data_IF_628922198082
#
_entry.id   IF_628922198082
#
_cell.length_a   1.000
_cell.length_b   1.000
_cell.length_c   1.000
_cell.angle_alpha   90.00
_cell.angle_beta   90.00
_cell.angle_gamma   90.00
#
_symmetry.space_group_name_H-M   'P 1'
#
loop_
_entity.id
_entity.type
_entity.pdbx_description
1 polymer ?
#
# COMPACT_ATOMS: atom_id res chain seq x y z
N UNK A 1 -14.64 69.70 -15.44
CA UNK A 1 -14.57 70.65 -15.42
C UNK A 1 -13.94 70.41 -13.83
N UNK A 2 -12.68 71.27 -14.17
CA UNK A 2 -11.39 71.27 -12.90
C UNK A 2 -10.95 70.28 -11.96
N UNK A 3 -9.89 70.10 -12.33
CA UNK A 3 -8.30 70.64 -12.20
C UNK A 3 -7.54 71.15 -10.79
N UNK A 4 -6.26 70.29 -10.84
CA UNK A 4 -5.28 70.89 -9.75
C UNK A 4 -5.07 70.30 -8.42
N UNK A 5 -3.74 70.12 -7.86
CA UNK A 5 -2.68 70.33 -8.28
C UNK A 5 -1.23 69.59 -7.67
N UNK A 6 -0.43 69.47 -7.83
CA UNK A 6 1.13 69.32 -7.52
C UNK A 6 1.34 69.98 -5.79
N UNK A 7 2.03 69.44 -5.29
CA UNK A 7 3.60 70.44 -5.11
C UNK A 7 4.28 68.65 -4.24
N UNK A 8 5.51 69.04 -4.66
CA UNK A 8 6.99 68.74 -4.01
C UNK A 8 7.19 68.99 -2.77
N UNK A 9 8.29 68.16 -2.40
CA UNK A 9 9.07 68.91 -1.07
C UNK A 9 10.52 67.66 -1.08
N UNK A 10 11.03 67.58 -1.83
CA UNK A 10 12.59 66.88 -1.46
C UNK A 10 13.15 67.63 -0.14
N UNK A 11 13.57 66.41 0.70
CA UNK A 11 14.72 66.67 1.73
C UNK A 11 16.04 65.72 1.68
N UNK A 12 16.70 65.53 1.01
CA UNK A 12 17.77 65.04 1.31
C UNK A 12 18.92 65.26 2.71
N UNK A 13 19.03 64.25 3.31
CA UNK A 13 20.14 64.04 4.76
C UNK A 13 20.53 63.18 4.50
N UNK A 14 22.11 63.27 4.12
CA UNK A 14 23.23 62.06 4.08
C UNK A 14 23.28 61.52 5.48
N UNK A 15 24.38 60.02 5.12
CA UNK A 15 25.22 59.40 5.94
C UNK A 15 25.07 58.73 7.35
N UNK A 16 24.96 57.50 7.13
CA UNK A 16 25.48 56.50 8.47
C UNK A 16 25.84 55.09 7.60
N UNK A 17 27.04 54.98 6.99
CA UNK A 17 27.52 53.76 6.55
C UNK A 17 28.17 53.17 8.42
N UNK A 18 27.51 52.13 8.29
CA UNK A 18 27.54 51.19 9.40
C UNK A 18 27.45 49.96 9.08
N UNK A 19 28.65 49.54 8.55
CA UNK A 19 29.34 47.83 8.32
C UNK A 19 28.58 47.03 9.19
N UNK A 20 27.80 46.14 8.66
CA UNK A 20 27.45 45.06 10.12
C UNK A 20 27.57 44.08 8.87
N UNK A 21 28.50 43.17 9.83
CA UNK A 21 29.09 41.71 8.68
C UNK A 21 27.51 41.12 8.47
N UNK A 22 28.11 41.02 6.71
CA UNK A 22 26.62 39.63 6.34
C UNK A 22 27.08 38.15 7.01
N UNK A 23 26.55 38.06 8.12
CA UNK A 23 26.63 36.48 8.82
C UNK A 23 25.39 35.77 8.29
N UNK A 24 25.53 35.41 6.59
CA UNK A 24 24.16 34.36 6.03
C UNK A 24 23.99 33.59 6.56
N UNK A 25 23.35 33.91 7.82
CA UNK A 25 22.85 31.95 8.89
C UNK A 25 22.36 30.88 7.70
N UNK A 26 22.77 30.11 6.70
CA UNK A 26 22.69 29.32 6.52
C UNK A 26 21.28 28.82 7.29
N UNK A 27 19.72 29.30 6.95
CA UNK A 27 18.90 28.55 7.98
C UNK A 27 18.70 27.18 6.95
N UNK A 28 19.84 26.44 7.69
CA UNK A 28 19.39 24.85 7.73
C UNK A 28 18.23 24.53 8.13
N UNK A 29 17.27 24.69 7.69
CA UNK A 29 15.52 23.98 7.77
C UNK A 29 16.60 22.28 8.71
N UNK A 30 16.01 22.62 10.19
CA UNK A 30 16.57 21.57 10.87
C UNK A 30 15.14 20.72 10.47
N UNK A 31 15.85 19.66 9.09
CA UNK A 31 14.54 18.44 9.37
C UNK A 31 14.38 17.64 10.59
N UNK A 32 13.33 17.71 10.93
CA UNK A 32 12.35 17.14 12.05
C UNK A 32 13.24 16.06 11.87
N UNK A 33 14.55 15.59 12.45
CA UNK A 33 14.82 14.35 12.26
C UNK A 33 14.27 13.47 13.48
N UNK A 34 13.32 13.59 14.09
CA UNK A 34 12.25 12.56 14.51
C UNK A 34 10.77 12.32 14.13
N UNK A 35 10.67 13.26 12.64
CA UNK A 35 9.52 13.37 12.18
C UNK A 35 9.53 12.11 11.00
N UNK A 36 9.05 10.73 10.74
CA UNK A 36 8.92 10.13 9.85
C UNK A 36 7.29 10.19 9.52
N UNK A 37 7.40 10.49 8.27
CA UNK A 37 5.88 10.12 7.37
C UNK A 37 6.30 8.88 5.99
N UNK A 38 4.73 8.27 6.17
CA UNK A 38 5.01 6.81 5.43
C UNK A 38 3.57 7.06 4.84
N UNK A 39 3.85 6.60 3.33
CA UNK A 39 2.57 6.93 2.77
C UNK A 39 2.72 5.64 1.59
N UNK A 40 1.54 4.85 1.05
CA UNK A 40 1.47 4.30 0.41
C UNK A 40 0.38 2.88 0.40
N UNK A 41 0.65 1.80 0.71
CA UNK A 41 -0.32 0.23 0.45
C UNK A 41 -1.47 0.43 1.64
N UNK A 42 -2.70 0.32 0.89
CA UNK A 42 -3.54 0.05 2.02
C UNK A 42 -3.61 -1.01 2.45
N UNK A 43 -3.08 -2.01 1.99
CA UNK A 43 -2.94 -3.58 2.69
C UNK A 43 -1.81 -3.64 4.03
N UNK A 44 -0.39 -2.82 3.93
CA UNK A 44 0.64 -2.64 5.32
C UNK A 44 -0.35 -1.76 5.72
N UNK A 45 -1.03 -1.01 5.41
CA UNK A 45 -1.49 0.39 6.84
C UNK A 45 -1.82 -0.42 8.06
N UNK A 46 -2.16 -1.34 8.40
CA UNK A 46 -2.90 -1.64 9.59
C UNK A 46 -1.57 -1.79 10.05
N UNK A 47 -0.88 -2.20 9.47
CA UNK A 47 0.97 -3.67 10.28
C UNK A 47 1.12 -2.44 10.59
N UNK A 48 1.57 -0.76 9.44
CA UNK A 48 2.83 0.43 9.71
C UNK A 48 2.20 1.10 10.90
N UNK A 49 0.77 1.36 11.07
CA UNK A 49 0.07 2.27 11.68
C UNK A 49 0.12 1.50 13.39
N UNK A 50 0.13 0.12 13.71
CA UNK A 50 -0.25 -0.66 14.55
C UNK A 50 1.86 -0.66 15.57
N UNK A 51 2.50 -0.66 14.54
CA UNK A 51 3.90 -0.73 14.79
C UNK A 51 4.21 0.37 14.98
N UNK A 52 4.02 1.86 14.06
CA UNK A 52 4.57 3.11 14.74
C UNK A 52 3.64 3.90 15.79
N UNK A 53 2.69 3.23 16.22
CA UNK A 53 2.23 3.43 17.25
C UNK A 53 2.73 3.10 18.93
N UNK A 54 3.08 1.76 18.60
CA UNK A 54 4.11 1.12 19.60
C UNK A 54 5.35 1.71 19.50
N UNK A 55 5.97 1.67 18.66
CA UNK A 55 7.09 2.59 18.46
C UNK A 55 7.08 3.86 19.05
N UNK A 56 6.34 4.66 18.67
CA UNK A 56 6.57 6.20 19.24
C UNK A 56 6.20 5.91 21.04
N UNK A 57 5.36 5.06 21.06
CA UNK A 57 5.13 4.51 23.06
C UNK A 57 6.40 4.68 23.78
N UNK A 58 7.68 4.01 23.21
CA UNK A 58 8.87 3.60 23.58
C UNK A 58 9.60 4.67 22.84
N UNK A 59 9.44 6.08 22.06
CA UNK A 59 10.59 6.63 21.83
C UNK A 59 10.16 7.65 21.55
N UNK A 60 9.88 8.60 22.92
CA UNK A 60 9.20 9.63 23.22
C UNK A 60 9.45 10.94 22.20
N UNK A 61 9.34 11.68 21.87
CA UNK A 61 10.02 12.70 20.72
C UNK A 61 9.62 12.39 19.04
N UNK A 62 9.36 10.93 18.85
CA UNK A 62 9.25 10.80 17.63
C UNK A 62 7.46 10.88 17.22
N UNK A 63 7.40 10.83 15.69
CA UNK A 63 6.01 11.49 15.41
C UNK A 63 6.08 10.49 14.50
N UNK A 64 5.25 9.49 13.59
CA UNK A 64 5.26 8.63 12.59
C UNK A 64 3.92 8.70 12.43
N UNK A 65 3.37 9.54 11.14
CA UNK A 65 2.62 9.99 10.18
C UNK A 65 1.96 8.71 9.08
N UNK A 66 1.33 7.70 9.18
CA UNK A 66 0.87 7.05 8.26
C UNK A 66 -0.19 6.83 7.40
N UNK A 67 -0.01 7.22 6.25
CA UNK A 67 -0.84 7.26 4.87
C UNK A 67 -1.45 6.20 3.96
N UNK A 68 -2.43 6.18 3.80
CA UNK A 68 -2.75 5.09 2.72
C UNK A 68 -2.36 6.08 1.22
N UNK A 69 -2.54 5.72 0.19
CA UNK A 69 -2.74 6.12 -1.15
C UNK A 69 -2.53 5.28 -2.25
N UNK A 70 -2.05 3.95 -2.00
CA UNK A 70 -1.69 2.42 -2.66
C UNK A 70 -0.22 2.95 -3.15
N UNK A 71 0.28 1.60 -3.24
CA UNK A 71 1.69 1.19 -3.71
C UNK A 71 2.24 2.14 -4.82
N UNK A 72 1.73 2.65 -5.77
CA UNK A 72 2.00 3.60 -6.71
C UNK A 72 2.56 4.94 -5.74
N UNK A 73 1.47 5.31 -5.30
CA UNK A 73 1.35 7.02 -4.52
C UNK A 73 2.73 6.72 -4.14
N UNK A 74 3.35 5.40 -3.00
CA UNK A 74 4.26 5.06 -2.19
C UNK A 74 5.17 5.30 -2.74
N UNK A 75 5.45 4.53 -3.75
CA UNK A 75 6.85 4.47 -4.71
C UNK A 75 7.04 5.62 -5.04
N UNK A 76 5.93 6.88 -5.70
CA UNK A 76 6.35 7.81 -6.52
C UNK A 76 6.76 9.10 -5.27
N UNK A 77 6.29 8.92 -4.34
CA UNK A 77 6.53 9.97 -3.30
C UNK A 77 7.92 9.81 -2.84
N UNK A 78 8.13 8.41 -1.94
CA UNK A 78 9.48 8.06 -1.66
C UNK A 78 10.67 8.48 -2.47
N UNK A 79 10.44 8.11 -4.16
CA UNK A 79 11.71 8.58 -5.19
C UNK A 79 11.75 9.96 -5.02
N UNK A 80 10.80 10.75 -5.16
CA UNK A 80 10.75 12.27 -5.43
C UNK A 80 11.62 12.78 -3.69
N UNK A 81 11.68 12.27 -2.79
CA UNK A 81 11.76 12.59 -1.59
C UNK A 81 10.85 12.91 -0.82
N UNK A 82 9.96 12.95 -0.91
CA UNK A 82 8.53 13.68 -0.32
C UNK A 82 7.99 12.74 0.42
N UNK A 83 8.52 11.74 1.08
CA UNK A 83 7.90 10.91 2.21
C UNK A 83 9.21 10.45 2.67
N UNK A 84 9.49 9.90 4.23
CA UNK A 84 10.59 9.09 4.46
C UNK A 84 9.96 7.79 3.96
N UNK A 85 9.56 7.48 4.13
CA UNK A 85 8.96 5.45 3.88
C UNK A 85 8.15 5.38 2.79
N UNK A 86 7.74 5.16 1.11
CA UNK A 86 6.76 4.88 0.55
C UNK A 86 6.69 3.13 0.95
N UNK A 87 5.51 2.85 1.31
CA UNK A 87 4.78 1.40 1.31
C UNK A 87 4.45 0.96 0.26
N UNK A 88 4.59 -0.24 -0.30
CA UNK A 88 4.62 -1.15 -1.68
C UNK A 88 3.99 -2.65 -1.28
N UNK A 89 3.08 -2.97 -2.01
CA UNK A 89 2.75 -4.54 -2.39
C UNK A 89 3.49 -5.64 -3.61
N UNK A 90 4.20 -4.18 -4.22
CA UNK A 90 4.77 -4.77 -5.10
C UNK A 90 6.58 -4.31 -5.32
N UNK A 91 7.34 -4.84 -5.88
CA UNK A 91 9.07 -3.94 -6.24
C UNK A 91 8.73 -3.45 -7.12
N UNK A 92 9.65 -2.18 -6.87
CA UNK A 92 9.22 -1.10 -7.39
C UNK A 92 10.03 -1.21 -8.66
N UNK A 93 10.39 -2.23 -8.83
CA UNK A 93 10.98 -2.68 -10.48
C UNK A 93 9.34 -2.92 -11.27
N UNK A 94 8.03 -3.28 -10.83
CA UNK A 94 7.04 -3.68 -11.30
C UNK A 94 6.53 -2.04 -11.20
N UNK A 95 6.57 -1.08 -10.93
CA UNK A 95 5.90 0.25 -10.90
C UNK A 95 6.37 1.34 -12.08
N UNK A 96 5.83 1.50 -12.89
CA UNK A 96 6.51 2.16 -14.38
C UNK A 96 6.43 3.59 -13.81
N UNK A 97 7.59 4.23 -14.25
CA UNK A 97 7.86 5.36 -14.32
C UNK A 97 9.02 5.51 -12.38
N UNK A 98 8.85 4.63 -12.02
CA UNK A 98 10.23 3.99 -10.90
C UNK A 98 11.53 3.89 -11.35
N UNK A 99 12.55 4.55 -10.84
CA UNK A 99 13.79 3.87 -10.89
C UNK A 99 14.15 3.24 -9.47
N UNK A 100 13.84 2.56 -9.33
CA UNK A 100 14.45 0.94 -8.67
C UNK A 100 15.74 1.22 -7.86
N UNK A 101 16.55 1.57 -9.23
CA UNK A 101 17.79 1.49 -8.32
C UNK A 101 18.40 2.80 -7.57
N UNK A 102 17.05 3.93 -7.24
CA UNK A 102 17.27 5.05 -6.13
C UNK A 102 16.39 4.90 -5.10
N UNK A 103 15.77 3.78 -4.64
CA UNK A 103 15.60 3.23 -3.99
C UNK A 103 16.04 2.02 -2.91
N UNK A 104 15.73 1.89 -1.65
CA UNK A 104 16.22 0.78 -1.18
C UNK A 104 14.69 -0.08 -0.55
N UNK A 105 14.91 -1.17 -0.33
CA UNK A 105 13.70 -2.01 0.04
C UNK A 105 14.13 -3.14 0.74
N UNK A 106 13.46 -2.75 1.73
CA UNK A 106 12.86 -3.16 3.16
C UNK A 106 11.44 -3.99 3.22
N UNK A 107 11.77 -5.53 3.04
CA UNK A 107 10.46 -6.20 3.37
C UNK A 107 10.52 -6.30 4.56
N UNK A 108 8.90 -5.97 4.77
CA UNK A 108 8.16 -6.08 6.45
C UNK A 108 7.51 -7.32 6.96
N UNK A 109 6.76 -7.84 5.60
CA UNK A 109 6.24 -8.53 5.78
C UNK A 109 5.71 -9.18 5.06
N UNK A 110 4.97 -10.17 4.96
CA UNK A 110 3.74 -11.51 3.17
C UNK A 110 2.52 -10.84 4.11
N UNK A 111 1.92 -10.83 2.81
CA UNK A 111 0.70 -10.52 2.74
C UNK A 111 -0.16 -11.57 1.48
N UNK A 112 -1.29 -12.56 2.06
CA UNK A 112 -1.71 -13.10 1.25
C UNK A 112 -2.93 -11.86 0.41
N UNK A 113 -3.92 -12.20 -0.78
CA UNK A 113 -4.64 -11.63 -1.32
C UNK A 113 -5.80 -12.85 -1.95
N UNK A 114 -6.79 -12.52 -0.83
CA UNK A 114 -8.10 -13.43 -1.04
C UNK A 114 -9.18 -13.13 -1.82
N UNK A 115 -10.21 -13.66 -3.29
CA UNK A 115 -11.06 -13.20 -4.09
C UNK A 115 -12.10 -13.22 -2.78
N UNK A 116 -12.92 -11.99 -2.36
CA UNK A 116 -13.94 -11.84 -1.54
C UNK A 116 -15.25 -11.62 -2.27
N UNK A 117 -16.16 -12.08 -1.23
CA UNK A 117 -17.68 -11.79 -1.73
C UNK A 117 -18.55 -11.32 -0.71
N UNK A 118 -19.90 -11.21 -0.85
CA UNK A 118 -21.05 -10.73 0.45
C UNK A 118 -20.87 -12.24 0.41
N UNK A 119 -21.12 -12.50 1.97
CA UNK A 119 -21.72 -13.73 3.02
C UNK A 119 -22.71 -14.24 2.83
N UNK A 120 -23.66 -13.81 2.23
CA UNK A 120 -25.12 -14.13 1.79
C UNK A 120 -25.05 -14.95 0.40
N UNK A 121 -23.42 -14.76 -0.31
CA UNK A 121 -23.26 -15.72 -1.49
C UNK A 121 -23.24 -17.10 -1.51
N UNK A 122 -23.90 -18.03 -1.72
CA UNK A 122 -23.42 -19.56 -1.86
C UNK A 122 -22.56 -19.85 -2.65
N UNK A 123 -21.36 -19.51 -2.70
CA UNK A 123 -20.19 -19.82 -3.40
C UNK A 123 -18.84 -20.03 -2.51
N UNK A 124 -18.08 -20.75 -2.70
CA UNK A 124 -17.21 -21.06 -1.48
C UNK A 124 -16.09 -21.13 -2.37
N UNK A 125 -15.83 -21.48 -3.77
CA UNK A 125 -14.62 -21.75 -4.68
C UNK A 125 -15.11 -21.52 -5.74
N UNK A 126 -13.93 -21.31 -6.25
CA UNK A 126 -13.64 -21.17 -7.74
C UNK A 126 -12.45 -21.33 -8.66
N UNK A 127 -12.45 -22.07 -9.96
CA UNK A 127 -11.27 -22.02 -10.22
C UNK A 127 -10.61 -20.52 -11.03
N UNK A 128 -9.06 -20.87 -11.08
CA UNK A 128 -8.61 -19.65 -10.87
C UNK A 128 -8.90 -19.65 -12.30
N UNK A 129 -9.78 -20.36 -13.63
CA UNK A 129 -10.02 -20.65 -15.04
C UNK A 129 -11.10 -19.38 -14.37
N UNK A 130 -12.22 -19.73 -13.87
CA UNK A 130 -13.51 -18.98 -13.78
C UNK A 130 -13.03 -17.67 -13.08
N UNK A 131 -12.27 -17.24 -11.76
CA UNK A 131 -12.03 -15.82 -11.06
C UNK A 131 -11.52 -15.33 -12.68
N UNK A 132 -10.37 -15.57 -12.98
CA UNK A 132 -10.48 -14.96 -14.35
C UNK A 132 -10.89 -14.49 -15.44
N UNK A 133 -12.22 -15.25 -15.87
CA UNK A 133 -13.04 -15.17 -16.27
C UNK A 133 -14.51 -14.10 -16.19
N UNK A 134 -14.31 -14.52 -14.81
CA UNK A 134 -15.38 -13.03 -13.53
C UNK A 134 -14.63 -11.68 -14.38
N UNK A 135 -13.65 -11.61 -13.75
CA UNK A 135 -13.09 -10.32 -14.04
C UNK A 135 -12.10 -9.75 -15.35
N UNK A 136 -12.56 -10.85 -15.94
CA UNK A 136 -12.41 -10.16 -17.80
C UNK A 136 -14.04 -9.97 -18.33
N UNK A 137 -14.99 -10.17 -17.44
CA UNK A 137 -16.29 -9.92 -17.93
C UNK A 137 -17.13 -11.14 -19.18
N UNK A 138 -16.32 -12.16 -18.80
CA UNK A 138 -16.52 -13.35 -19.89
C UNK A 138 -17.43 -14.17 -18.82
N UNK A 139 -17.72 -14.10 -17.73
CA UNK A 139 -18.88 -14.63 -16.60
C UNK A 139 -19.01 -13.71 -16.08
N UNK A 140 -20.47 -13.32 -15.60
CA UNK A 140 -21.61 -12.25 -15.61
C UNK A 140 -22.57 -12.54 -14.71
N UNK A 141 -22.80 -13.75 -14.33
CA UNK A 141 -23.86 -14.47 -13.70
C UNK A 141 -23.51 -15.39 -12.29
N UNK A 142 -23.59 -15.42 -11.34
CA UNK A 142 -22.97 -16.17 -10.41
C UNK A 142 -23.53 -18.05 -11.14
N UNK A 143 -24.64 -18.32 -11.58
CA UNK A 143 -25.08 -19.67 -11.94
C UNK A 143 -23.98 -20.12 -13.28
N UNK A 144 -23.27 -19.22 -13.62
CA UNK A 144 -22.16 -20.45 -14.85
C UNK A 144 -21.17 -20.81 -13.83
N UNK A 145 -21.35 -20.43 -12.18
CA UNK A 145 -19.94 -21.25 -11.79
C UNK A 145 -20.95 -22.10 -10.28
N UNK A 146 -21.87 -22.37 -10.71
CA UNK A 146 -22.87 -23.00 -9.36
C UNK A 146 -22.97 -22.57 -8.54
N UNK A 147 -23.67 -21.08 -8.32
CA UNK A 147 -23.96 -20.20 -7.68
C UNK A 147 -25.41 -20.13 -8.11
N UNK A 148 -26.08 -19.04 -7.74
CA UNK A 148 -27.54 -18.26 -7.63
C UNK A 148 -27.30 -18.05 -9.17
N UNK A 149 -28.71 -17.94 -9.19
CA UNK A 149 -28.98 -16.98 -10.69
C UNK A 149 -29.09 -15.52 -10.31
N UNK A 150 -28.03 -14.94 -9.92
CA UNK A 150 -27.72 -13.49 -9.61
C UNK A 150 -26.72 -12.56 -10.29
N UNK A 151 -26.79 -11.44 -10.69
CA UNK A 151 -25.79 -11.13 -11.75
C UNK A 151 -24.21 -10.64 -10.73
N UNK A 152 -23.05 -10.72 -11.37
CA UNK A 152 -22.21 -10.80 -10.40
C UNK A 152 -21.74 -9.16 -10.52
N UNK A 153 -21.67 -8.36 -9.64
CA UNK A 153 -20.62 -7.22 -9.51
C UNK A 153 -19.65 -6.99 -8.77
N UNK A 154 -18.90 -7.18 -10.15
CA UNK A 154 -17.29 -6.95 -9.97
C UNK A 154 -16.87 -5.36 -9.38
N UNK A 155 -16.10 -5.43 -8.21
CA UNK A 155 -15.66 -4.01 -7.98
C UNK A 155 -14.15 -4.35 -7.63
N UNK A 156 -13.38 -3.72 -8.58
CA UNK A 156 -12.34 -3.60 -8.83
C UNK A 156 -11.57 -2.64 -7.82
N UNK A 157 -9.99 -2.48 -7.83
CA UNK A 157 -9.15 -1.85 -7.15
C UNK A 157 -8.90 -0.63 -8.39
N UNK A 158 -8.10 0.77 -7.73
CA UNK A 158 -8.05 1.79 -8.57
C UNK A 158 -6.62 1.46 -9.15
N UNK A 159 -6.09 1.70 -10.20
CA UNK A 159 -4.53 1.77 -10.97
C UNK A 159 -3.47 2.20 -9.50
N UNK A 160 -3.11 1.92 -9.94
CA UNK A 160 -1.58 2.46 -8.61
C UNK A 160 -1.91 1.52 -7.17
N UNK A 161 -2.96 0.27 -7.00
CA UNK A 161 -3.21 -0.45 -6.23
C UNK A 161 -2.57 -1.45 -6.20
N UNK A 162 -1.24 -1.68 -5.23
CA UNK A 162 -0.22 -2.91 -5.19
C UNK A 162 -0.98 -4.10 -5.27
N UNK A 163 -2.69 -4.26 -4.59
CA UNK A 163 -3.28 -5.40 -4.29
C UNK A 163 -3.92 -6.04 -5.57
N UNK A 164 -4.30 -4.72 -6.89
CA UNK A 164 -4.66 -5.19 -7.74
C UNK A 164 -3.62 -5.71 -8.49
N UNK A 165 -1.88 -5.26 -8.80
CA UNK A 165 -1.10 -5.29 -9.58
C UNK A 165 -0.65 -7.06 -9.41
N UNK A 166 -0.74 -7.19 -7.92
CA UNK A 166 -0.80 -8.19 -7.45
C UNK A 166 -1.54 -9.49 -7.84
N UNK A 167 -2.77 -9.53 -7.81
CA UNK A 167 -4.06 -10.07 -8.09
C UNK A 167 -4.23 -9.99 -9.98
N UNK A 168 -4.22 -8.90 -10.49
CA UNK A 168 -4.08 -8.99 -11.84
C UNK A 168 -2.95 -9.78 -12.50
N UNK A 169 -2.34 -9.42 -11.87
CA UNK A 169 -0.48 -10.55 -12.57
C UNK A 169 -0.80 -12.10 -12.19
N UNK A 170 -1.38 -12.52 -10.80
CA UNK A 170 -1.18 -14.11 -10.58
C UNK A 170 -2.85 -14.46 -11.38
N UNK A 171 -3.70 -13.46 -11.45
CA UNK A 171 -5.13 -14.23 -12.27
C UNK A 171 -5.18 -13.89 -13.40
N UNK A 172 -5.11 -12.81 -13.92
CA UNK A 172 -5.63 -12.55 -15.40
C UNK A 172 -4.05 -12.66 -15.89
N UNK A 173 -2.99 -12.60 -15.68
CA UNK A 173 -1.74 -12.94 -16.57
C UNK A 173 -1.72 -12.39 -17.73
N UNK A 174 -1.51 -10.81 -17.83
CA UNK A 174 -1.60 -9.77 -18.84
C UNK A 174 -2.61 -9.80 -19.71
N UNK A 175 -4.41 -10.34 -19.27
CA UNK A 175 -5.23 -9.85 -19.88
C UNK A 175 -5.81 -8.78 -19.18
N UNK A 176 -6.78 -8.24 -19.97
CA UNK A 176 -7.07 -6.82 -19.94
C UNK A 176 -8.25 -7.16 -18.76
N UNK A 177 -8.00 -6.36 -17.64
CA UNK A 177 -9.58 -6.49 -16.08
C UNK A 177 -10.71 -5.57 -17.27
N UNK A 178 -11.70 -5.94 -16.90
CA UNK A 178 -12.82 -5.31 -17.35
C UNK A 178 -13.27 -4.06 -16.67
N UNK A 179 -13.56 -2.73 -17.58
CA UNK A 179 -14.21 -1.98 -17.17
C UNK A 179 -15.15 -2.03 -15.78
N UNK A 180 -14.88 -1.28 -14.72
CA UNK A 180 -15.87 -1.53 -13.51
C UNK A 180 -15.71 -0.90 -12.58
N UNK A 181 -16.71 -0.11 -11.52
CA UNK A 181 -16.32 0.82 -10.36
C UNK A 181 -14.60 0.07 -10.34
N UNK A 182 -13.91 1.40 -9.58
CA UNK A 182 -12.91 1.09 -8.97
C UNK A 182 -12.03 1.59 -7.73
N UNK A 183 -12.14 1.47 -6.46
CA UNK A 183 -11.96 1.69 -5.08
C UNK A 183 -10.25 1.92 -4.87
N UNK A 184 -10.08 3.24 -3.96
CA UNK A 184 -8.55 3.58 -3.73
C UNK A 184 -7.70 2.48 -2.78
N UNK A 185 -9.21 1.75 -1.84
CA UNK A 185 -8.24 1.13 -0.52
C UNK A 185 -9.08 -0.44 0.03
N UNK A 186 -8.51 -1.04 0.64
CA UNK A 186 -8.87 -2.55 0.72
C UNK A 186 -10.05 -1.84 1.81
N UNK A 187 -10.33 -1.57 2.88
CA UNK A 187 -11.14 -0.74 3.73
C UNK A 187 -12.31 -0.21 2.93
N UNK A 188 -12.17 0.28 1.88
CA UNK A 188 -13.47 0.49 0.77
C UNK A 188 -14.34 -0.77 0.24
N UNK A 189 -13.05 -0.80 -0.14
CA UNK A 189 -13.43 -2.21 -0.92
C UNK A 189 -14.31 -3.47 0.31
N UNK A 190 -13.91 -3.61 1.28
CA UNK A 190 -14.54 -4.55 2.62
C UNK A 190 -15.82 -4.04 2.54
N UNK A 191 -16.36 -3.12 2.55
CA UNK A 191 -17.23 -2.11 2.96
C UNK A 191 -18.23 -2.43 2.26
N UNK A 192 -17.99 -2.03 0.49
CA UNK A 192 -18.71 -2.14 -0.91
C UNK A 192 -19.44 -3.57 -0.37
N UNK A 193 -18.17 -4.88 -0.71
CA UNK A 193 -18.44 -5.96 -0.71
C UNK A 193 -19.88 -6.70 0.21
N UNK A 194 -19.54 -6.06 1.39
CA UNK A 194 -20.15 -6.20 2.21
C UNK A 194 -21.70 -5.93 2.19
N UNK A 195 -21.96 -4.96 1.97
CA UNK A 195 -23.37 -4.28 1.37
C UNK A 195 -23.91 -3.95 -0.09
N UNK A 196 -23.33 -4.91 -0.76
CA UNK A 196 -23.20 -5.31 -2.52
C UNK A 196 -23.78 -6.88 -2.46
N UNK A 197 -25.05 -7.13 -2.84
CA UNK A 197 -25.15 -8.58 -3.02
C UNK A 197 -25.02 -8.92 -3.88
N UNK A 198 -24.09 -9.96 -4.64
CA UNK A 198 -23.73 -10.67 -5.66
C UNK A 198 -22.66 -9.91 -6.18
N UNK A 199 -21.86 -9.31 -5.03
CA UNK A 199 -20.53 -8.70 -5.42
C UNK A 199 -19.26 -9.60 -5.25
N UNK A 200 -18.64 -8.94 -6.20
CA UNK A 200 -16.87 -9.60 -6.27
C UNK A 200 -15.75 -8.91 -5.72
N UNK A 201 -14.94 -9.03 -5.60
CA UNK A 201 -13.59 -8.20 -5.31
C UNK A 201 -12.59 -8.86 -4.73
N UNK A 202 -11.01 -8.36 -4.54
CA UNK A 202 -10.05 -9.27 -3.74
C UNK A 202 -9.68 -8.01 -2.51
N UNK A 203 -8.89 -8.52 -1.84
CA UNK A 203 -8.63 -8.06 -0.77
C UNK A 203 -7.19 -8.45 0.11
N UNK A 204 -6.53 -7.93 0.89
CA UNK A 204 -5.72 -8.23 1.40
C UNK A 204 -6.36 -9.13 2.82
N UNK A 205 -5.27 -9.90 3.30
CA UNK A 205 -5.92 -11.39 4.17
C UNK A 205 -6.06 -10.11 5.40
N UNK A 206 -5.33 -9.53 6.18
CA UNK A 206 -5.52 -8.49 6.84
C UNK A 206 -7.20 -7.77 7.08
N UNK A 207 -7.71 -7.74 5.51
CA UNK A 207 -9.20 -7.17 5.67
C UNK A 207 -10.25 -8.23 5.47
N UNK A 208 -10.04 -9.27 5.59
CA UNK A 208 -11.02 -10.19 5.09
C UNK A 208 -11.51 -11.18 6.36
N UNK A 209 -11.32 -10.37 7.61
CA UNK A 209 -12.18 -10.86 9.23
C UNK A 209 -13.08 -10.33 9.24
N UNK A 210 -14.19 -10.24 8.55
CA UNK A 210 -15.18 -9.46 8.43
C UNK A 210 -16.41 -10.80 8.57
N UNK A 211 -17.37 -10.61 9.10
CA UNK A 211 -18.54 -10.92 8.98
C UNK A 211 -19.63 -11.35 8.24
N UNK A 212 -19.55 -9.92 7.56
CA UNK A 212 -20.50 -9.89 6.70
C UNK A 212 -19.76 -10.18 4.80
N UNK A 213 -18.60 -10.61 5.03
CA UNK A 213 -17.76 -11.40 3.62
C UNK A 213 -17.33 -12.47 3.85
N UNK A 214 -17.27 -13.14 3.10
CA UNK A 214 -15.88 -14.50 3.03
C UNK A 214 -14.97 -14.33 2.04
N UNK A 215 -14.10 -14.56 2.22
CA UNK A 215 -12.94 -15.18 1.26
C UNK A 215 -13.25 -16.32 0.24
N UNK A 216 -13.12 -16.42 -0.74
CA UNK A 216 -13.38 -17.78 -1.45
C UNK A 216 -12.10 -18.92 -1.28
N UNK A 217 -12.16 -20.19 -1.39
CA UNK A 217 -10.96 -20.87 -2.22
C UNK A 217 -11.02 -20.51 -3.73
N UNK A 218 -9.49 -20.91 -4.07
CA UNK A 218 -9.19 -20.57 -5.44
C UNK A 218 -8.37 -22.17 -5.98
N UNK A 219 -9.37 -22.90 -7.04
CA UNK A 219 -8.88 -24.31 -7.25
C UNK A 219 -9.09 -25.47 -6.10
N UNK A 220 -9.61 -24.91 -5.00
CA UNK A 220 -9.82 -25.96 -4.06
C UNK A 220 -8.40 -25.25 -2.64
N UNK A 221 -8.11 -24.72 -2.78
CA UNK A 221 -6.92 -24.72 -2.27
C UNK A 221 -7.63 -22.77 -1.22
N UNK A 222 -7.36 -23.01 0.22
CA UNK A 222 -8.08 -22.73 0.58
C UNK A 222 -6.89 -21.34 1.07
N UNK A 223 -7.48 -20.11 1.23
CA UNK A 223 -6.77 -18.83 1.69
C UNK A 223 -5.98 -18.70 3.26
N UNK A 224 -4.77 -19.41 3.14
CA UNK A 224 -4.29 -19.80 4.83
C UNK A 224 -3.05 -19.17 4.64
N UNK A 225 -2.22 -18.74 5.56
CA UNK A 225 -1.18 -18.24 5.68
C UNK A 225 -0.24 -19.09 5.41
N UNK A 226 -0.43 -20.63 6.31
CA UNK A 226 0.34 -21.61 5.81
C UNK A 226 0.06 -22.11 4.54
N UNK A 227 -0.63 -21.98 3.53
CA UNK A 227 -0.82 -22.08 1.90
C UNK A 227 -0.16 -20.92 1.23
N UNK A 228 0.27 -19.89 1.66
CA UNK A 228 1.08 -18.55 1.19
C UNK A 228 2.28 -19.06 2.27
N UNK A 229 2.93 -19.31 3.03
CA UNK A 229 4.51 -20.00 3.21
C UNK A 229 5.09 -20.95 2.15
N UNK A 230 4.31 -21.60 2.08
CA UNK A 230 4.05 -23.05 1.10
C UNK A 230 4.36 -22.85 -0.39
N UNK A 231 3.22 -21.36 -1.04
CA UNK A 231 3.44 -21.23 -2.13
C UNK A 231 2.02 -22.52 -2.43
N UNK A 232 1.34 -22.77 -2.26
CA UNK A 232 -0.09 -23.25 -2.50
C UNK A 232 -0.76 -22.51 -3.35
N UNK A 233 -1.17 -21.57 -2.45
CA UNK A 233 -1.52 -20.24 -2.61
C UNK A 233 -1.01 -19.58 -3.28
N UNK A 234 -1.29 -19.09 -4.58
CA UNK A 234 -0.54 -18.39 -5.39
C UNK A 234 -0.80 -16.61 -5.69
N UNK A 235 -1.64 -16.09 -4.62
CA UNK A 235 -2.08 -14.69 -4.55
C UNK A 235 -1.41 -14.17 -3.28
N UNK A 236 -0.49 -13.57 -3.88
CA UNK A 236 0.45 -13.08 -2.60
C UNK A 236 1.85 -12.26 -2.84
N UNK A 237 2.39 -10.99 -1.85
CA UNK A 237 3.30 -10.53 -2.19
C UNK A 237 4.05 -10.46 -1.21
N UNK A 238 5.04 -10.31 -1.08
CA UNK A 238 5.85 -9.03 0.08
C UNK A 238 4.78 -7.69 0.85
N UNK A 239 5.15 -7.38 1.45
CA UNK A 239 4.84 -5.74 2.08
C UNK A 239 6.44 -5.25 1.92
N UNK A 240 6.68 -4.00 1.23
CA UNK A 240 7.79 -3.36 1.37
C UNK A 240 7.23 -2.40 1.97
N UNK A 241 8.53 -1.80 2.51
CA UNK A 241 9.38 0.01 3.12
C UNK A 241 9.79 0.09 2.31
N UNK A 242 9.78 0.97 1.18
CA UNK A 242 11.21 1.86 0.54
C UNK A 242 11.64 2.55 0.78
N UNK A 243 12.75 3.21 0.59
CA UNK A 243 13.07 4.36 1.26
C UNK A 243 14.34 5.15 0.12
N UNK A 244 14.40 6.51 -0.11
CA UNK A 244 15.05 6.73 -1.19
C UNK A 244 16.98 6.86 -0.72
N UNK A 245 17.64 5.97 -1.36
CA UNK A 245 18.74 5.21 -0.60
C UNK A 245 18.53 4.80 0.91
N UNK A 246 19.41 5.05 1.63
CA UNK A 246 20.22 3.98 2.49
C UNK A 246 19.29 5.26 3.88
N UNK A 247 18.24 3.78 4.01
CA UNK A 247 17.91 4.52 5.40
C UNK A 247 18.64 5.08 6.53
N UNK A 248 18.21 6.45 7.27
CA UNK A 248 19.38 6.75 8.32
C UNK A 248 18.52 7.37 9.55
N UNK A 249 18.99 7.59 10.21
CA UNK A 249 18.13 8.10 11.96
C UNK A 249 16.93 7.44 12.41
N UNK A 250 16.16 7.88 12.56
CA UNK A 250 14.60 7.59 13.12
C UNK A 250 14.45 6.65 12.44
N UNK A 251 14.01 6.39 10.84
CA UNK A 251 13.65 6.09 9.70
C UNK A 251 14.34 4.68 9.76
N UNK A 252 15.40 4.23 10.08
CA UNK A 252 16.62 3.65 9.65
C UNK A 252 16.26 2.82 11.16
N UNK A 253 15.61 3.42 12.51
CA UNK A 253 15.81 2.59 13.34
C UNK A 253 14.19 1.82 13.38
N UNK A 254 13.13 2.58 12.89
CA UNK A 254 11.97 2.60 12.91
C UNK A 254 11.71 1.19 11.91
N UNK A 255 12.48 1.04 10.89
CA UNK A 255 12.68 -0.25 9.75
C UNK A 255 12.93 -1.36 10.49
N UNK A 256 14.41 -1.07 11.37
CA UNK A 256 14.93 -2.11 12.22
C UNK A 256 13.57 -2.63 13.16
N UNK A 257 12.73 -1.94 13.86
CA UNK A 257 12.02 -2.48 14.84
C UNK A 257 10.68 -2.98 14.35
N UNK A 258 10.48 -2.93 12.56
CA UNK A 258 9.37 -3.68 11.87
C UNK A 258 10.15 -4.88 11.56
N UNK A 259 11.21 -5.34 11.38
CA UNK A 259 11.96 -6.35 11.89
C UNK A 259 12.09 -7.17 13.04
N UNK A 260 11.92 -6.52 13.71
CA UNK A 260 12.12 -7.12 15.46
C UNK A 260 10.97 -7.96 15.35
N UNK A 261 11.77 -8.86 16.45
CA UNK A 261 11.42 -10.64 16.94
C UNK A 261 9.67 -9.92 17.44
N UNK A 262 9.49 -8.81 18.48
CA UNK A 262 7.88 -8.17 18.88
C UNK A 262 7.11 -8.07 17.39
N UNK A 263 7.97 -7.34 16.28
CA UNK A 263 6.75 -6.94 15.30
C UNK A 263 6.75 -8.24 14.79
N UNK A 264 7.56 -9.31 14.37
CA UNK A 264 7.02 -10.35 13.54
C UNK A 264 6.10 -11.62 14.20
N UNK A 265 6.63 -11.69 15.27
CA UNK A 265 6.10 -13.22 15.95
C UNK A 265 4.57 -12.32 16.46
N UNK A 266 4.48 -10.82 16.62
CA UNK A 266 3.04 -11.08 17.58
C UNK A 266 2.35 -9.80 16.32
N UNK A 267 2.17 -8.71 15.60
CA UNK A 267 1.68 -7.89 15.51
C UNK A 267 1.45 -8.49 14.04
N UNK A 268 2.48 -8.73 13.12
CA UNK A 268 2.49 -9.25 11.91
C UNK A 268 1.22 -10.34 11.75
N UNK A 269 0.97 -11.64 13.13
CA UNK A 269 0.35 -12.39 13.18
C UNK A 269 -1.28 -12.30 12.99
N UNK A 270 -1.25 -11.43 14.31
CA UNK A 270 -2.37 -10.87 14.86
C UNK A 270 -3.05 -9.97 13.94
N UNK A 271 -2.56 -9.54 13.18
CA UNK A 271 -3.39 -8.32 11.96
C UNK A 271 -3.63 -9.26 10.47
N UNK A 272 -2.84 -10.53 10.80
CA UNK A 272 -3.11 -11.31 9.44
C UNK A 272 -2.38 -11.24 8.33
N UNK A 273 -0.85 -10.90 8.52
CA UNK A 273 -0.18 -10.94 7.88
C UNK A 273 0.86 -11.74 8.44
N UNK A 274 2.03 -12.86 7.08
CA UNK A 274 3.00 -13.65 7.24
C UNK A 274 4.46 -13.00 7.38
N UNK A 275 4.79 -13.55 8.73
CA UNK A 275 6.33 -13.19 8.63
C UNK A 275 7.19 -13.65 7.76
N UNK A 276 7.69 -12.49 7.45
CA UNK A 276 9.24 -12.90 5.73
C UNK A 276 9.72 -14.34 6.69
N UNK A 277 10.24 -14.84 7.97
CA UNK A 277 10.77 -15.36 7.94
C UNK A 277 10.10 -16.80 8.00
N UNK A 278 8.78 -16.73 7.91
CA UNK A 278 7.95 -18.21 8.14
C UNK A 278 7.79 -18.70 6.65
N UNK A 279 8.25 -17.84 5.89
CA UNK A 279 8.36 -18.53 4.26
C UNK A 279 8.93 -19.64 3.78
N UNK A 280 8.44 -20.68 2.99
CA UNK A 280 9.32 -21.57 2.52
C UNK A 280 9.98 -21.65 1.30
N UNK A 281 9.47 -20.30 0.51
CA UNK A 281 9.55 -19.86 -0.64
C UNK A 281 10.25 -18.31 -0.96
N UNK A 282 10.93 -18.00 -1.95
CA UNK A 282 10.80 -16.33 -2.14
C UNK A 282 10.40 -16.28 -3.12
N UNK A 283 10.15 -15.18 -4.05
CA UNK A 283 9.51 -13.96 -4.88
C UNK A 283 10.39 -13.10 -5.64
N UNK A 284 10.71 -13.11 -6.40
CA UNK A 284 11.70 -11.35 -6.79
C UNK A 284 10.68 -10.98 -7.98
N UNK A 285 11.17 -9.76 -8.12
CA UNK A 285 10.62 -8.75 -9.46
C UNK A 285 9.41 -9.23 -9.75
N UNK A 286 10.45 -10.47 -10.94
CA UNK A 286 9.77 -11.00 -12.50
C UNK A 286 8.77 -11.84 -11.80
N UNK A 287 8.37 -12.17 -10.57
CA UNK A 287 6.98 -13.28 -9.84
C UNK A 287 7.82 -14.71 -9.85
N UNK A 288 8.91 -14.71 -10.43
CA UNK A 288 9.93 -16.19 -10.06
C UNK A 288 9.97 -16.72 -8.74
N UNK A 289 9.22 -17.68 -8.42
CA UNK A 289 9.32 -18.16 -7.14
C UNK A 289 10.34 -19.62 -6.55
N UNK A 290 10.91 -19.39 -5.95
CA UNK A 290 11.88 -20.43 -5.74
C UNK A 290 12.29 -20.62 -4.17
N UNK A 291 11.85 -22.63 -3.59
CA UNK A 291 12.89 -22.28 -2.76
C UNK A 291 13.51 -21.96 -1.62
N UNK A 292 13.35 -21.66 -0.47
CA UNK A 292 14.31 -21.36 0.66
C UNK A 292 15.24 -22.35 0.59
#
# INVERSE_FOLDING_TARGET
>A
MNKKSLISLAAVATLGFSLFGDTAGTVHAATDSNKITIVGSTALQPLAETAAHSYMSKNSGVNIDVQGGGSGTGLSQVQSGAVSIGNSDIFAEQQSGIDAKKLQDHKVAVVGMAPVVNKSLKVNNLSMSQLQKIFTGKITNWKQVGGPNEKITVINRAKGSGTRATFESAVLKGKTAMKTQEQDSNGTVQKLVANTPGAISYLAFSYTKSDKIKALKVDNVAPTDKNVENNSWKIWSYEHMYTKGAAKGQTKKFLNYMNSKEVQSKDVKNLGYISIHDMKVTKNADGQVTKK
#
